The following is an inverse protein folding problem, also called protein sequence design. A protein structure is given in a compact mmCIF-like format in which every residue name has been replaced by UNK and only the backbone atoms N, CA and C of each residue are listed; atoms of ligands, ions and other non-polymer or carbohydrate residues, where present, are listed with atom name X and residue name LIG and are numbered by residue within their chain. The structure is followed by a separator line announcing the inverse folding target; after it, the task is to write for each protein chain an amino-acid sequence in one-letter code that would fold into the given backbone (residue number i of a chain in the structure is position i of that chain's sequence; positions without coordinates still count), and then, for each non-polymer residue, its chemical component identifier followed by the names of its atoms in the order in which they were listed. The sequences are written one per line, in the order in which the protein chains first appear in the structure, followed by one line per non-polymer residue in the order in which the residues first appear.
data_IF_529527187843
#
_entry.id   IF_529527187843
#
_cell.length_a   1.000
_cell.length_b   1.000
_cell.length_c   1.000
_cell.angle_alpha   90.00
_cell.angle_beta   90.00
_cell.angle_gamma   90.00
#
_symmetry.space_group_name_H-M   'P 1'
#
loop_
_entity.id
_entity.type
_entity.pdbx_description
1 polymer ?
#
# COMPACT_ATOMS: atom_id res chain seq x y z
N UNK A 1 -0.71 -1.05 19.22
CA UNK A 1 0.28 -1.45 18.84
C UNK A 1 0.21 -3.23 19.26
N UNK A 2 0.98 -3.84 20.60
CA UNK A 2 0.97 -5.13 21.06
C UNK A 2 0.00 -5.54 21.09
N UNK A 3 -1.35 -5.05 21.30
CA UNK A 3 -2.76 -5.79 21.61
C UNK A 3 -3.44 -6.25 20.14
N UNK A 4 -3.06 -5.40 19.20
CA UNK A 4 -3.56 -5.32 17.69
C UNK A 4 -2.79 -6.20 17.11
N UNK A 5 -1.39 -6.38 17.34
CA UNK A 5 -0.79 -7.44 16.36
C UNK A 5 -0.77 -9.05 17.24
N UNK A 6 -1.18 -8.80 19.12
CA UNK A 6 -1.48 -9.84 19.27
C UNK A 6 -2.97 -11.08 18.75
N UNK A 7 -4.19 -9.67 18.53
CA UNK A 7 -5.30 -9.84 18.41
C UNK A 7 -4.93 -10.39 16.29
N UNK A 8 -3.97 -10.12 15.52
CA UNK A 8 -3.85 -10.29 14.36
C UNK A 8 -2.43 -11.82 14.17
N UNK A 9 -2.28 -12.48 15.21
CA UNK A 9 -1.59 -13.21 15.55
C UNK A 9 0.14 -12.96 14.92
N UNK A 10 0.40 -11.78 14.89
CA UNK A 10 1.47 -11.51 13.79
C UNK A 10 3.06 -11.46 14.99
N UNK A 11 3.35 -11.96 14.51
CA UNK A 11 4.93 -11.80 15.50
C UNK A 11 5.78 -10.30 15.25
N UNK A 12 5.90 -9.88 16.71
CA UNK A 12 6.45 -8.12 16.63
C UNK A 12 7.96 -9.02 16.12
N UNK A 13 8.75 -7.76 15.96
CA UNK A 13 10.45 -7.73 15.33
C UNK A 13 10.89 -7.79 16.78
N UNK A 14 12.22 -7.99 16.86
CA UNK A 14 13.12 -7.48 17.85
C UNK A 14 12.95 -6.08 17.88
N UNK A 15 12.87 -5.14 16.69
CA UNK A 15 13.14 -3.99 16.52
C UNK A 15 11.43 -3.18 16.40
N UNK A 16 11.12 -3.28 17.65
CA UNK A 16 9.12 -2.66 17.59
C UNK A 16 9.03 -1.56 17.23
N UNK A 17 10.26 -0.99 17.00
CA UNK A 17 9.95 0.84 16.85
C UNK A 17 10.05 0.47 15.52
N UNK A 18 10.37 -0.13 14.31
CA UNK A 18 10.07 0.01 12.96
C UNK A 18 8.91 -0.60 12.81
N UNK A 19 8.18 -1.88 13.83
CA UNK A 19 7.11 -2.32 13.30
C UNK A 19 5.80 -1.25 13.58
N UNK A 20 6.01 -0.71 14.60
CA UNK A 20 5.11 0.69 14.93
C UNK A 20 5.13 1.67 13.74
N UNK A 21 6.65 2.14 13.13
CA UNK A 21 6.52 3.13 12.05
C UNK A 21 5.73 2.56 11.28
N UNK A 22 6.13 1.34 10.51
CA UNK A 22 5.43 1.19 9.36
C UNK A 22 3.97 0.96 9.54
N UNK A 23 3.26 0.46 10.62
CA UNK A 23 2.02 0.80 10.45
C UNK A 23 1.74 2.40 10.97
N UNK A 24 2.16 2.70 11.26
CA UNK A 24 1.79 4.53 11.81
C UNK A 24 1.63 5.16 10.11
N UNK A 25 2.79 5.00 9.89
CA UNK A 25 3.17 5.81 8.11
C UNK A 25 2.09 4.68 6.83
N UNK A 26 1.70 3.61 7.00
CA UNK A 26 0.85 3.03 6.26
C UNK A 26 -0.43 2.04 7.12
N UNK A 27 -1.42 2.40 7.46
CA UNK A 27 -2.43 1.85 8.26
C UNK A 27 -2.57 0.66 7.75
N UNK A 28 -3.17 0.61 6.62
CA UNK A 28 -4.15 -0.67 6.05
C UNK A 28 -2.82 -1.59 5.59
N UNK A 29 -1.69 -0.98 4.54
CA UNK A 29 -0.52 -1.85 4.09
C UNK A 29 0.21 -2.43 4.71
N UNK A 30 0.97 -1.69 6.00
CA UNK A 30 2.01 -1.87 7.00
C UNK A 30 1.36 -3.13 7.80
N UNK A 31 -0.05 -3.49 8.32
CA UNK A 31 -0.42 -4.35 8.95
C UNK A 31 -0.62 -5.99 7.81
N UNK A 32 -0.97 -5.59 6.70
CA UNK A 32 -0.39 -6.76 5.37
C UNK A 32 0.97 -7.03 5.41
N UNK A 33 1.74 -6.21 5.31
CA UNK A 33 3.37 -6.50 5.44
C UNK A 33 3.75 -7.34 6.55
N UNK A 34 3.35 -6.50 7.87
CA UNK A 34 3.75 -7.44 8.58
C UNK A 34 3.24 -8.79 9.31
N UNK A 35 1.95 -8.93 8.66
CA UNK A 35 1.12 -10.50 8.39
C UNK A 35 2.01 -11.33 7.56
N UNK A 36 2.85 -10.59 6.48
CA UNK A 36 3.33 -11.42 5.39
C UNK A 36 4.89 -11.40 5.67
N UNK A 37 5.45 -10.72 6.38
CA UNK A 37 7.26 -10.31 6.54
C UNK A 37 7.81 -11.63 6.09
N UNK A 38 7.51 -13.25 6.49
CA UNK A 38 8.22 -13.78 6.27
C UNK A 38 7.95 -15.15 5.01
N UNK A 39 7.26 -14.00 4.17
CA UNK A 39 6.07 -14.47 3.20
C UNK A 39 7.03 -13.97 1.40
N UNK A 40 8.17 -14.35 0.84
CA UNK A 40 8.53 -13.86 0.13
C UNK A 40 7.39 -13.87 -1.17
N UNK A 41 6.10 -14.49 -0.96
CA UNK A 41 5.43 -15.08 -2.29
C UNK A 41 4.19 -13.92 -1.50
N UNK A 42 4.19 -13.29 -0.82
CA UNK A 42 3.21 -12.02 -0.66
C UNK A 42 3.41 -10.84 -1.08
N UNK A 43 4.97 -10.98 -1.70
CA UNK A 43 5.40 -9.46 -2.07
C UNK A 43 5.50 -9.64 -4.18
N UNK A 44 6.07 -8.30 -4.26
CA UNK A 44 6.07 -8.70 -6.12
C UNK A 44 7.53 -9.25 -6.32
N UNK A 45 7.64 -10.34 -6.85
CA UNK A 45 8.82 -11.07 -7.64
C UNK A 45 10.23 -10.04 -7.87
N UNK A 46 11.27 -10.20 -7.54
CA UNK A 46 12.31 -9.11 -8.24
C UNK A 46 12.51 -8.99 -9.49
N UNK A 47 12.60 -7.86 -10.11
CA UNK A 47 12.08 -7.33 -11.15
C UNK A 47 13.45 -8.29 -11.94
N UNK A 48 13.02 -9.03 -12.95
CA UNK A 48 13.52 -10.11 -14.01
C UNK A 48 13.89 -8.98 -15.30
N UNK A 49 14.57 -9.08 -15.40
CA UNK A 49 15.08 -8.41 -16.86
C UNK A 49 14.21 -8.19 -18.21
N UNK A 50 13.67 -9.17 -18.06
CA UNK A 50 12.09 -9.30 -18.91
C UNK A 50 11.27 -7.88 -18.48
N UNK A 51 10.66 -7.80 -17.22
CA UNK A 51 9.38 -7.20 -16.40
C UNK A 51 10.51 -5.40 -16.79
N UNK A 52 12.10 -6.03 -17.42
CA UNK A 52 12.37 -4.11 -16.90
C UNK A 52 11.81 -3.61 -18.35
N UNK A 53 10.98 -4.06 -19.36
CA UNK A 53 10.15 -3.53 -20.38
C UNK A 53 9.43 -2.71 -19.28
N UNK A 54 9.28 -1.58 -19.87
CA UNK A 54 8.25 -0.51 -18.68
C UNK A 54 7.29 -1.35 -19.00
N UNK A 55 6.26 -1.57 -18.16
CA UNK A 55 4.67 -2.40 -18.02
C UNK A 55 4.43 -0.44 -19.08
N UNK A 56 3.83 -1.12 -19.98
CA UNK A 56 3.42 0.17 -20.49
C UNK A 56 2.20 0.31 -19.44
N UNK A 57 2.52 1.88 -19.05
CA UNK A 57 1.18 1.82 -17.91
C UNK A 57 -0.17 1.95 -18.71
N UNK A 58 -1.22 0.82 -18.29
CA UNK A 58 -2.25 0.52 -18.95
C UNK A 58 -2.75 1.24 -17.33
N UNK A 59 -2.85 2.82 -18.09
CA UNK A 59 -4.13 3.31 -17.42
C UNK A 59 -3.94 3.58 -16.16
N UNK A 60 -3.05 3.90 -14.98
CA UNK A 60 -3.03 5.04 -14.15
C UNK A 60 -2.65 6.35 -14.36
N UNK A 61 -3.54 7.27 -15.24
CA UNK A 61 -2.88 8.80 -15.41
C UNK A 61 -2.53 9.52 -14.26
N UNK A 62 -0.60 9.33 -14.66
CA UNK A 62 -0.22 10.85 -14.10
C UNK A 62 -1.06 11.96 -14.52
N UNK A 63 -1.59 12.99 -13.48
CA UNK A 63 -1.79 14.05 -13.91
C UNK A 63 -0.85 14.72 -14.33
N UNK A 64 -0.44 15.02 -15.67
CA UNK A 64 -0.01 15.88 -16.79
C UNK A 64 -0.16 17.23 -15.74
N UNK A 65 1.01 18.52 -15.85
CA UNK A 65 0.85 19.41 -14.90
C UNK A 65 0.28 20.06 -16.11
N UNK A 66 -1.79 20.28 -16.38
CA UNK A 66 -2.21 21.17 -17.01
C UNK A 66 -3.00 22.00 -15.88
N UNK A 67 -2.47 23.16 -15.92
CA UNK A 67 -2.60 24.21 -15.79
C UNK A 67 -4.14 24.22 -16.09
N UNK A 68 -4.98 23.52 -15.42
CA UNK A 68 -6.82 24.18 -15.95
C UNK A 68 -7.31 24.65 -14.42
N UNK A 69 -7.64 25.82 -14.36
CA UNK A 69 -8.36 26.20 -13.36
C UNK A 69 -9.59 25.84 -13.31
N UNK A 70 -10.23 25.03 -12.36
CA UNK A 70 -11.99 23.95 -12.77
C UNK A 70 -11.24 23.07 -11.40
N UNK A 71 -12.20 23.27 -10.25
CA UNK A 71 -12.12 21.95 -9.57
C UNK A 71 -12.62 20.57 -9.93
N UNK A 72 -11.70 19.76 -10.29
CA UNK A 72 -11.93 18.10 -10.41
C UNK A 72 -12.28 17.46 -9.04
N UNK A 73 -13.45 17.24 -9.08
CA UNK A 73 -13.86 16.44 -7.73
C UNK A 73 -13.59 14.79 -8.24
N UNK A 74 -12.73 14.01 -7.48
CA UNK A 74 -12.96 12.56 -7.95
C UNK A 74 -13.52 11.66 -6.97
N UNK A 75 -14.52 11.21 -7.51
CA UNK A 75 -15.08 10.41 -6.44
C UNK A 75 -14.60 8.79 -7.04
N UNK A 76 -14.21 8.40 -5.65
CA UNK A 76 -13.30 6.54 -5.44
C UNK A 76 -14.88 6.34 -4.96
N UNK A 77 -15.28 5.29 -5.42
CA UNK A 77 -16.02 4.46 -5.08
C UNK A 77 -15.77 3.38 -4.19
N UNK A 78 -15.87 2.95 -3.19
CA UNK A 78 -15.43 1.38 -2.67
C UNK A 78 -16.58 1.36 -1.31
N UNK A 79 -17.25 -0.15 -2.20
CA UNK A 79 -17.65 -0.88 -1.44
C UNK A 79 -19.47 -0.12 -1.22
N UNK A 80 -19.77 0.10 -2.32
CA UNK A 80 -21.39 0.87 -2.10
C UNK A 80 -21.81 1.78 -1.32
N UNK A 81 -20.34 2.82 -0.73
CA UNK A 81 -20.88 4.15 -0.38
C UNK A 81 -20.07 5.13 -0.74
N UNK A 82 -20.74 6.09 -1.32
CA UNK A 82 -19.76 7.17 -1.51
C UNK A 82 -19.44 8.11 0.19
N UNK A 83 -18.39 8.68 -0.28
CA UNK A 83 -18.06 9.44 0.95
C UNK A 83 -18.13 10.81 -0.15
N UNK A 84 -18.59 11.71 0.19
CA UNK A 84 -18.93 13.07 -0.03
C UNK A 84 -17.62 13.98 0.86
#
# INVERSE_FOLDING_TARGET
MTASAKEKGITLSENMIDDVLIVALFQQVGWKYLENRNNPSAFEPVPSADEAKPAQASAASAPKAQTQSGSAIYTVELEGKALW
#
